data_IF_512454626526
#
_entry.id   IF_512454626526
#
_cell.length_a   1.000
_cell.length_b   1.000
_cell.length_c   1.000
_cell.angle_alpha   90.00
_cell.angle_beta   90.00
_cell.angle_gamma   90.00
#
_symmetry.space_group_name_H-M   'P 1'
#
loop_
_entity.id
_entity.type
_entity.pdbx_description
1 polymer ?
#
# COMPACT_ATOMS: atom_id res chain seq x y z
N UNK A 1 -0.53 21.81 24.70
CA UNK A 1 -0.21 21.42 23.55
C UNK A 1 0.24 19.82 24.29
N UNK A 2 -0.42 18.86 23.14
CA UNK A 2 -0.26 17.62 23.27
C UNK A 2 1.26 17.42 23.19
N UNK A 3 2.09 16.93 23.39
CA UNK A 3 3.18 16.54 23.13
C UNK A 3 3.22 15.49 21.72
N UNK A 4 4.24 16.07 20.64
CA UNK A 4 4.11 15.39 19.85
C UNK A 4 5.04 14.72 19.14
N UNK A 5 4.37 13.16 19.31
CA UNK A 5 5.71 11.74 19.45
C UNK A 5 5.88 11.45 18.06
N UNK A 6 7.36 12.10 17.65
CA UNK A 6 7.73 11.60 16.40
C UNK A 6 8.02 10.45 16.18
N UNK A 7 8.33 9.52 17.04
CA UNK A 7 8.31 8.18 17.07
C UNK A 7 7.34 7.21 16.31
N UNK A 8 6.18 7.57 16.90
CA UNK A 8 4.83 7.18 16.39
C UNK A 8 4.24 7.18 15.27
N UNK A 9 4.59 8.83 14.54
CA UNK A 9 4.75 9.85 13.65
C UNK A 9 5.14 8.93 12.44
N UNK A 10 5.90 8.49 12.70
CA UNK A 10 7.15 7.70 11.63
C UNK A 10 6.90 6.11 11.70
N UNK A 11 6.42 5.92 13.01
CA UNK A 11 6.05 4.29 12.86
C UNK A 11 4.67 3.87 11.74
N UNK A 12 4.14 5.09 12.34
CA UNK A 12 2.39 5.28 11.35
C UNK A 12 2.63 5.62 10.01
N UNK A 13 3.77 6.49 9.35
CA UNK A 13 4.22 6.34 7.75
C UNK A 13 4.38 5.29 7.81
N UNK A 14 5.29 4.44 8.40
CA UNK A 14 6.23 3.28 7.75
C UNK A 14 4.53 1.97 7.50
N UNK A 15 4.00 2.44 8.68
CA UNK A 15 2.30 1.08 8.81
C UNK A 15 1.83 1.99 7.43
N UNK A 16 1.29 3.18 7.18
CA UNK A 16 0.26 3.74 6.11
C UNK A 16 1.42 3.03 4.58
N UNK A 17 2.82 2.96 4.26
CA UNK A 17 3.63 2.56 3.32
C UNK A 17 2.89 1.26 3.13
N UNK A 18 3.14 0.27 3.78
CA UNK A 18 3.44 -1.20 3.60
C UNK A 18 1.50 -1.44 3.62
N UNK A 19 0.52 -0.79 4.22
CA UNK A 19 -1.26 -1.02 4.37
C UNK A 19 -1.02 -0.64 2.54
N UNK A 20 -0.96 0.69 2.23
CA UNK A 20 -0.99 0.38 1.05
C UNK A 20 -0.71 -0.14 -0.32
N UNK A 21 0.89 -0.39 -0.17
CA UNK A 21 1.34 -1.33 -1.17
C UNK A 21 0.99 -2.88 -0.53
N UNK A 22 0.18 -3.18 0.03
CA UNK A 22 -0.28 -4.40 0.35
C UNK A 22 -1.88 -4.70 -0.64
N UNK A 23 -2.07 -3.38 -0.22
CA UNK A 23 -3.59 -3.27 -0.80
C UNK A 23 -3.21 -2.95 -2.73
N UNK A 24 -2.22 -2.17 -3.02
CA UNK A 24 -1.42 -2.30 -4.21
C UNK A 24 -1.04 -3.68 -4.86
N UNK A 25 -0.48 -4.33 -3.95
CA UNK A 25 -0.34 -5.83 -4.59
C UNK A 25 -1.52 -6.69 -4.71
N UNK A 26 -2.61 -6.72 -3.62
CA UNK A 26 -3.88 -7.51 -4.05
C UNK A 26 -4.41 -7.05 -5.03
N UNK A 27 -4.55 -5.60 -5.83
CA UNK A 27 -5.20 -5.21 -6.82
C UNK A 27 -4.35 -5.67 -8.21
N UNK A 28 -2.89 -5.81 -8.49
CA UNK A 28 -2.28 -6.11 -9.15
C UNK A 28 -2.50 -7.55 -9.62
N UNK A 29 -2.62 -8.27 -8.14
CA UNK A 29 -3.02 -10.09 -8.33
C UNK A 29 -4.20 -10.19 -8.96
N UNK A 30 -5.19 -9.53 -9.03
CA UNK A 30 -6.38 -9.45 -9.81
C UNK A 30 -6.28 -9.67 -11.01
N UNK A 31 -5.27 -8.75 -11.95
CA UNK A 31 -4.93 -8.55 -13.25
C UNK A 31 -3.77 -9.05 -13.45
N UNK A 32 -3.02 -10.02 -12.77
CA UNK A 32 -1.55 -10.52 -12.66
C UNK A 32 -1.49 -11.56 -14.08
N UNK A 33 -2.42 -12.40 -14.47
CA UNK A 33 -2.09 -12.94 -15.81
C UNK A 33 -2.24 -12.14 -17.00
N UNK A 34 -3.43 -11.30 -16.93
CA UNK A 34 -2.78 -9.92 -18.57
C UNK A 34 -1.70 -9.80 -18.29
N UNK A 35 -1.12 -9.45 -16.73
CA UNK A 35 0.02 -8.32 -16.94
C UNK A 35 1.29 -9.39 -17.28
N UNK A 36 1.66 -10.78 -16.88
CA UNK A 36 1.99 -11.62 -17.18
C UNK A 36 2.15 -11.99 -18.66
N UNK A 37 0.67 -12.24 -19.46
CA UNK A 37 0.81 -12.08 -20.63
C UNK A 37 1.17 -11.34 -21.60
N UNK A 38 1.20 -10.00 -21.15
CA UNK A 38 1.43 -8.77 -21.76
C UNK A 38 2.74 -8.66 -21.92
N UNK A 39 3.76 -9.04 -20.73
CA UNK A 39 4.91 -8.81 -21.04
C UNK A 39 5.77 -10.33 -21.36
N UNK A 40 5.29 -11.61 -21.72
CA UNK A 40 5.87 -12.29 -22.57
C UNK A 40 5.90 -12.66 -23.48
N UNK A 41 4.34 -12.19 -24.17
CA UNK A 41 4.16 -11.96 -25.52
C UNK A 41 4.09 -10.29 -25.95
N UNK A 42 4.84 -9.91 -25.85
CA UNK A 42 5.23 -8.35 -26.20
C UNK A 42 5.37 -8.09 -27.55
N UNK A 43 6.49 -9.42 -28.18
CA UNK A 43 6.61 -9.39 -29.42
C UNK A 43 5.28 -9.09 -30.59
N UNK A 44 3.97 -9.57 -30.00
CA UNK A 44 2.70 -9.97 -30.99
C UNK A 44 1.82 -8.37 -30.24
N UNK A 45 2.30 -7.32 -30.07
CA UNK A 45 1.55 -5.96 -29.65
C UNK A 45 0.93 -5.47 -30.91
N UNK A 46 1.15 -5.86 -31.87
CA UNK A 46 0.15 -5.33 -33.16
C UNK A 46 -0.60 -6.41 -33.71
N UNK A 47 -0.62 -7.55 -33.11
CA UNK A 47 -1.60 -8.69 -34.00
C UNK A 47 -3.28 -9.02 -33.36
N UNK A 48 -3.85 -9.31 -33.96
CA UNK A 48 -5.44 -9.26 -33.76
C UNK A 48 -5.74 -9.63 -32.65
N UNK A 49 -5.24 -11.27 -32.18
CA UNK A 49 -5.03 -11.21 -30.97
C UNK A 49 -5.00 -10.57 -29.25
N UNK A 50 -3.91 -9.56 -29.66
CA UNK A 50 -3.39 -8.38 -28.87
C UNK A 50 -4.87 -7.82 -28.39
N UNK A 51 -5.76 -7.49 -29.58
CA UNK A 51 -6.87 -6.35 -29.22
C UNK A 51 -8.39 -6.89 -28.24
N UNK A 52 -7.90 -8.41 -28.75
CA UNK A 52 -9.51 -9.24 -28.36
C UNK A 52 -8.99 -9.84 -26.90
N UNK A 53 -7.61 -9.87 -26.37
CA UNK A 53 -7.37 -10.16 -24.70
C UNK A 53 -7.04 -8.91 -24.02
N UNK A 54 -6.43 -7.77 -24.60
CA UNK A 54 -6.45 -6.67 -23.85
C UNK A 54 -7.02 -5.68 -24.38
N UNK A 55 -8.41 -5.26 -23.89
CA UNK A 55 -9.35 -4.76 -24.30
C UNK A 55 -8.86 -3.03 -24.92
N UNK A 56 -8.30 -2.87 -25.87
CA UNK A 56 -7.81 -1.26 -26.15
C UNK A 56 -7.27 -0.42 -25.64
N UNK A 57 -6.39 0.64 -26.13
CA UNK A 57 -5.85 1.79 -25.35
C UNK A 57 -6.44 2.37 -24.15
N UNK A 58 -7.66 1.79 -24.26
CA UNK A 58 -8.93 2.20 -22.82
C UNK A 58 -8.39 1.24 -21.31
N UNK A 59 -8.13 -0.40 -21.91
CA UNK A 59 -7.55 -0.59 -20.49
C UNK A 59 -6.69 -0.48 -20.06
N UNK A 60 -5.22 0.08 -20.65
CA UNK A 60 -4.35 0.76 -19.94
C UNK A 60 -4.59 2.21 -19.65
N UNK A 61 -5.38 2.66 -20.66
CA UNK A 61 -5.67 4.32 -19.88
C UNK A 61 -6.52 4.11 -18.72
N UNK A 62 -7.60 2.92 -18.69
CA UNK A 62 -7.87 2.88 -17.17
C UNK A 62 -7.32 2.35 -16.42
N UNK A 63 -6.53 1.57 -16.68
CA UNK A 63 -5.53 0.60 -15.63
C UNK A 63 -5.04 1.54 -14.01
N UNK A 64 -4.11 3.20 -14.92
CA UNK A 64 -3.55 3.61 -14.05
C UNK A 64 -4.40 4.52 -12.84
N UNK A 65 -5.79 5.26 -13.54
CA UNK A 65 -6.73 5.72 -12.92
C UNK A 65 -7.41 4.94 -11.92
N UNK A 66 -7.37 3.83 -11.99
CA UNK A 66 -8.00 2.75 -11.73
C UNK A 66 -6.58 1.96 -10.49
N UNK A 67 -5.80 2.35 -10.44
CA UNK A 67 -4.80 1.88 -9.69
C UNK A 67 -4.32 3.39 -8.60
N UNK A 68 -4.58 4.47 -9.24
CA UNK A 68 -4.64 5.26 -8.11
C UNK A 68 -5.84 5.26 -7.34
N UNK A 69 -7.20 4.86 -7.89
CA UNK A 69 -8.10 4.56 -7.02
C UNK A 69 -8.11 3.75 -6.03
N UNK A 70 -7.19 2.52 -5.92
CA UNK A 70 -6.50 1.66 -4.91
C UNK A 70 -5.57 2.07 -3.47
N UNK A 71 -5.02 3.01 -4.26
CA UNK A 71 -3.71 3.98 -3.25
C UNK A 71 -4.95 4.92 -2.26
N UNK A 72 -5.71 5.33 -3.17
CA UNK A 72 -6.35 6.60 -2.57
C UNK A 72 -7.86 5.51 -1.56
N UNK A 73 -8.11 4.63 -1.62
CA UNK A 73 -8.67 3.77 -1.15
C UNK A 73 -7.98 3.07 0.63
N UNK A 74 -6.63 2.52 -0.19
CA UNK A 74 -6.06 2.31 1.09
C UNK A 74 -5.78 3.01 1.83
N UNK A 75 -5.58 4.23 1.37
CA UNK A 75 -5.30 6.08 2.08
C UNK A 75 -6.38 6.25 3.16
N UNK A 76 -7.36 5.94 2.49
CA UNK A 76 -8.67 6.24 3.28
C UNK A 76 -8.53 5.19 4.54
N UNK A 77 -8.65 4.03 4.15
CA UNK A 77 -8.63 3.03 5.25
C UNK A 77 -7.72 3.29 5.73
N UNK A 78 -6.26 3.14 5.88
CA UNK A 78 -4.93 3.64 6.77
C UNK A 78 -5.40 4.59 7.98
N UNK A 79 -5.90 5.74 7.13
CA UNK A 79 -6.65 7.22 7.80
C UNK A 79 -8.10 6.72 8.85
N UNK A 80 -8.92 6.11 8.18
CA UNK A 80 -9.74 5.55 9.07
C UNK A 80 -9.36 4.71 10.95
N UNK A 81 -8.47 3.64 10.43
CA UNK A 81 -7.80 2.92 11.37
C UNK A 81 -6.61 4.11 12.30
N UNK A 82 -6.41 4.62 11.99
CA UNK A 82 -5.55 5.55 12.76
C UNK A 82 -6.42 7.01 13.37
N UNK A 83 -7.40 7.27 12.57
CA UNK A 83 -8.73 8.19 14.02
C UNK A 83 -8.86 7.13 14.62
N UNK A 84 -9.29 6.01 14.31
CA UNK A 84 -9.97 5.35 15.72
C UNK A 84 -8.70 4.86 16.85
N UNK A 85 -7.84 4.46 16.17
CA UNK A 85 -6.45 4.39 17.34
C UNK A 85 -6.21 5.78 18.30
N UNK A 86 -6.02 6.98 17.40
CA UNK A 86 -5.23 8.07 18.07
C UNK A 86 -6.89 8.21 18.50
N UNK A 87 -7.91 8.42 18.39
CA UNK A 87 -9.11 8.93 19.32
C UNK A 87 -8.65 7.92 20.89
N UNK A 88 -8.85 6.69 20.64
CA UNK A 88 -8.78 5.73 22.04
C UNK A 88 -7.63 6.19 23.07
N UNK A 89 -6.31 6.46 22.34
CA UNK A 89 -4.92 6.90 23.03
C UNK A 89 -5.03 8.52 23.10
N UNK A 90 -5.95 9.10 23.33
CA UNK A 90 -5.80 10.54 23.42
C UNK A 90 -5.14 11.26 22.49
N UNK A 91 -3.97 10.80 21.32
CA UNK A 91 -3.20 11.57 20.72
C UNK A 91 -3.71 12.83 19.88
N UNK A 92 -2.77 13.70 19.66
CA UNK A 92 -2.75 15.10 18.80
C UNK A 92 -3.23 14.85 17.53
N UNK A 93 -4.43 15.40 16.91
CA UNK A 93 -4.92 15.31 15.67
C UNK A 93 -3.87 15.44 14.65
N UNK A 94 -2.67 16.66 15.38
CA UNK A 94 -1.59 17.18 14.49
C UNK A 94 -1.08 15.65 13.77
N UNK A 95 -0.95 14.20 14.07
CA UNK A 95 -0.34 13.39 13.83
C UNK A 95 -1.00 12.89 12.40
N UNK A 96 -2.30 12.94 12.01
CA UNK A 96 -3.01 12.70 11.29
C UNK A 96 -2.50 13.79 10.26
N UNK A 97 -2.55 15.14 10.22
CA UNK A 97 -2.48 16.11 9.25
C UNK A 97 -0.83 16.25 8.69
N UNK A 98 0.37 15.39 9.86
CA UNK A 98 1.82 15.27 9.34
C UNK A 98 1.51 14.21 8.42
N UNK A 99 1.29 12.82 9.25
CA UNK A 99 1.04 11.69 8.21
C UNK A 99 0.28 11.60 6.15
N UNK A 100 -1.01 12.91 6.45
CA UNK A 100 -1.35 13.24 5.43
C UNK A 100 -0.59 14.06 4.38
N UNK A 101 0.27 14.72 4.78
CA UNK A 101 1.13 16.19 4.29
C UNK A 101 2.30 14.70 3.48
N UNK A 102 2.52 13.58 4.13
CA UNK A 102 3.96 12.74 3.69
C UNK A 102 3.05 11.44 2.90
N UNK A 103 1.95 11.59 3.01
CA UNK A 103 1.31 10.51 1.89
C UNK A 103 1.21 11.18 0.39
N UNK A 104 0.50 12.15 0.59
CA UNK A 104 0.61 13.26 -0.63
C UNK A 104 2.12 13.37 -1.44
N UNK A 105 3.28 13.81 -0.27
CA UNK A 105 4.50 13.63 -0.91
C UNK A 105 4.61 12.58 -2.04
N UNK A 106 4.83 11.86 -0.94
CA UNK A 106 4.87 10.20 -1.52
C UNK A 106 4.30 9.83 -3.38
N UNK A 107 2.74 10.38 -3.19
CA UNK A 107 1.86 10.16 -4.07
C UNK A 107 2.56 10.83 -5.22
N UNK A 108 2.41 12.10 -5.13
CA UNK A 108 3.29 12.88 -5.74
C UNK A 108 4.80 12.76 -6.75
N UNK A 109 5.79 11.70 -5.72
CA UNK A 109 6.93 11.48 -6.20
C UNK A 109 6.40 9.89 -6.92
N UNK A 110 5.31 9.43 -6.99
CA UNK A 110 4.79 7.88 -8.08
C UNK A 110 5.52 6.83 -6.97
N UNK A 111 5.46 7.18 -5.94
CA UNK A 111 6.49 6.29 -4.81
C UNK A 111 5.69 4.70 -5.04
N UNK A 112 4.67 5.02 -4.41
CA UNK A 112 3.33 3.44 -4.59
C UNK A 112 3.60 3.12 -6.27
N UNK A 113 4.22 3.70 -7.41
CA UNK A 113 3.44 3.43 -8.48
C UNK A 113 4.58 2.50 -8.90
N UNK A 114 6.04 3.12 -8.79
CA UNK A 114 7.48 2.68 -8.92
C UNK A 114 7.78 1.25 -8.56
N UNK A 115 6.97 0.63 -7.39
CA UNK A 115 6.41 -0.25 -6.51
C UNK A 115 7.98 -0.43 -5.92
N UNK A 116 8.40 0.66 -5.28
CA UNK A 116 9.56 0.73 -4.49
C UNK A 116 9.91 -0.20 -3.32
N UNK A 117 9.08 -0.38 -2.19
CA UNK A 117 8.76 -1.46 -1.56
C UNK A 117 9.03 -2.56 -1.77
N UNK A 118 8.21 -3.21 -3.38
CA UNK A 118 7.95 -4.54 -3.92
C UNK A 118 9.50 -4.73 -4.19
N UNK A 119 10.03 -3.89 -4.50
CA UNK A 119 11.58 -4.16 -5.18
C UNK A 119 12.64 -4.51 -4.53
N UNK A 120 12.36 -3.56 -2.88
CA UNK A 120 13.29 -3.87 -1.87
C UNK A 120 12.91 -5.43 -1.12
N UNK A 121 12.19 -5.85 -1.41
CA UNK A 121 11.55 -7.21 -1.08
C UNK A 121 11.78 -8.27 -2.13
N UNK A 122 12.22 -8.10 -3.45
CA UNK A 122 12.77 -8.72 -4.36
C UNK A 122 13.26 -10.25 -4.11
N UNK A 123 14.13 -9.75 -3.01
CA UNK A 123 14.85 -11.10 -3.09
C UNK A 123 14.38 -12.07 -2.23
N UNK A 124 13.34 -11.55 -1.39
CA UNK A 124 12.56 -12.32 -0.56
C UNK A 124 11.67 -13.30 -1.49
N UNK A 125 11.10 -12.55 -2.52
CA UNK A 125 10.47 -12.98 -3.26
C UNK A 125 10.22 -14.01 -4.21
N UNK A 126 11.52 -13.61 -4.65
CA UNK A 126 11.88 -14.72 -5.84
C UNK A 126 11.95 -15.92 -4.92
N UNK A 127 12.76 -16.11 -3.82
CA UNK A 127 12.49 -17.14 -3.22
C UNK A 127 11.44 -17.63 -2.77
N UNK A 128 10.35 -17.39 -2.46
CA UNK A 128 9.19 -17.84 -2.27
C UNK A 128 8.07 -18.45 -3.25
N UNK A 129 8.10 -17.65 -4.68
CA UNK A 129 7.62 -18.20 -5.99
C UNK A 129 8.33 -17.71 -7.25
N UNK A 130 7.90 -18.29 -8.32
CA UNK A 130 8.31 -17.79 -9.37
C UNK A 130 7.31 -17.11 -9.98
N UNK A 131 6.02 -17.71 -9.58
CA UNK A 131 4.80 -16.86 -10.27
C UNK A 131 4.58 -15.41 -9.71
N UNK A 132 4.48 -14.55 -10.83
CA UNK A 132 4.07 -13.20 -10.71
C UNK A 132 2.98 -12.95 -9.94
N UNK A 133 1.73 -13.70 -10.37
CA UNK A 133 0.15 -13.65 -9.56
C UNK A 133 0.39 -14.07 -8.27
N UNK A 134 1.34 -15.23 -7.79
CA UNK A 134 1.39 -15.57 -6.68
C UNK A 134 2.38 -14.98 -5.41
N UNK A 135 3.53 -14.31 -6.01
CA UNK A 135 4.00 -13.41 -5.82
C UNK A 135 3.48 -12.20 -5.33
N UNK A 136 2.50 -11.58 -6.32
CA UNK A 136 1.61 -10.08 -5.63
C UNK A 136 0.24 -10.71 -4.62
N UNK A 137 0.06 -11.93 -4.67
CA UNK A 137 -0.69 -12.25 -4.12
C UNK A 137 -0.16 -12.70 -2.34
N UNK A 138 1.14 -13.03 -2.62
CA UNK A 138 1.70 -13.32 -1.06
C UNK A 138 2.01 -12.07 -0.66
N UNK A 139 3.16 -11.29 -1.25
CA UNK A 139 3.38 -10.20 -0.68
C UNK A 139 2.38 -9.04 -0.48
N UNK A 140 1.31 -8.69 -0.95
CA UNK A 140 0.06 -7.78 -1.05
C UNK A 140 -0.75 -8.26 0.57
N UNK A 141 -0.86 -10.29 0.99
CA UNK A 141 -1.09 -10.31 2.26
C UNK A 141 -0.12 -9.82 3.38
N UNK A 142 1.10 -10.05 3.20
CA UNK A 142 1.98 -10.32 4.05
C UNK A 142 2.18 -8.43 4.50
N UNK A 143 2.67 -7.67 3.53
CA UNK A 143 2.34 -6.29 3.56
C UNK A 143 0.97 -5.36 3.68
N UNK A 144 0.18 -6.14 3.63
CA UNK A 144 -1.06 -5.45 4.33
C UNK A 144 -1.44 -6.03 6.10
N UNK A 145 -1.49 -6.80 6.35
CA UNK A 145 -0.71 -7.22 7.67
C UNK A 145 -0.16 -6.31 8.44
N UNK A 146 0.99 -6.57 7.65
CA UNK A 146 2.54 -5.97 8.18
C UNK A 146 2.19 -4.55 9.11
N UNK A 147 1.42 -3.94 7.70
CA UNK A 147 0.99 -2.36 7.54
C UNK A 147 -0.27 -2.32 8.85
N UNK A 148 -0.89 -2.87 8.98
CA UNK A 148 -2.33 -2.62 9.74
C UNK A 148 -1.66 -2.95 11.11
N UNK A 149 -0.68 -4.30 11.73
CA UNK A 149 0.07 -4.93 12.69
C UNK A 149 0.76 -3.33 13.01
N UNK A 150 1.59 -2.66 12.68
CA UNK A 150 2.60 -1.32 12.45
C UNK A 150 1.10 -0.12 13.07
N UNK A 151 0.32 -0.11 12.92
CA UNK A 151 -0.83 1.17 12.89
C UNK A 151 -1.37 0.95 14.20
N UNK A 152 -1.46 -0.32 14.20
CA UNK A 152 -2.00 -0.82 15.94
C UNK A 152 -1.08 -1.01 16.81
N UNK A 153 0.07 -1.22 16.41
CA UNK A 153 1.37 -1.19 17.79
C UNK A 153 2.13 0.05 17.80
N UNK A 154 2.08 0.95 16.88
CA UNK A 154 2.42 1.59 17.21
C UNK A 154 1.79 2.87 17.98
N UNK A 155 0.52 2.59 18.23
CA UNK A 155 0.14 3.83 19.55
C UNK A 155 -0.59 2.27 20.83
N UNK A 156 -0.29 1.36 20.42
CA UNK A 156 -0.78 0.68 22.28
C UNK A 156 0.02 0.73 23.30
N UNK A 157 1.10 0.84 22.59
CA UNK A 157 2.55 1.21 23.48
C UNK A 157 2.06 2.50 24.77
N UNK A 158 1.66 3.47 23.99
CA UNK A 158 1.11 4.48 24.49
C UNK A 158 -0.51 4.58 25.34
N UNK A 159 -1.19 3.89 24.92
CA UNK A 159 -1.88 3.30 25.50
C UNK A 159 -1.83 3.01 26.84
N UNK A 160 -1.11 1.97 26.74
CA UNK A 160 -1.14 1.22 27.93
C UNK A 160 -0.07 1.73 29.12
N UNK A 161 0.75 2.40 28.89
CA UNK A 161 1.50 3.29 29.38
C UNK A 161 0.42 4.79 30.15
N UNK A 162 -0.49 5.02 29.54
CA UNK A 162 -1.08 5.88 29.92
C UNK A 162 -2.74 5.77 30.99
N UNK A 163 -2.47 3.99 31.04
CA UNK A 163 -3.79 3.53 31.84
C UNK A 163 -3.07 3.16 32.87
N UNK A 164 -1.26 3.20 33.32
CA UNK A 164 -0.85 2.88 34.45
C UNK A 164 -0.82 4.11 34.86
N UNK A 165 -0.85 5.38 34.85
CA UNK A 165 -0.77 6.42 35.24
C UNK A 165 -1.55 6.92 35.69
N UNK A 166 -3.29 6.50 35.81
CA UNK A 166 -4.02 7.03 35.96
C UNK A 166 -4.67 6.18 37.38
#
# INVERSE_FOLDING_TARGET
MKELNIKVILLQILGMIFLINGILQLKLYTVSEKIMWAQTHAQYKNSQYWNSLLPTKEGIFNFWPNVYVWIFLGSLIGISIMAFVNWKSKLSSLNIIILAIVLYILLRLKFFRKGVISQLFRPVRTCLSNDFGTQCLTEGIIFTFIGVAILYFSVIKIYLNSKKLS
#
